data_IF_059301998544
#
_entry.id   IF_059301998544
#
_cell.length_a   1.000
_cell.length_b   1.000
_cell.length_c   1.000
_cell.angle_alpha   90.00
_cell.angle_beta   90.00
_cell.angle_gamma   90.00
#
_symmetry.space_group_name_H-M   'P 1'
#
loop_
_entity.id
_entity.type
_entity.pdbx_description
1 polymer ?
#
# COMPACT_ATOMS: atom_id res chain seq x y z
N UNK A 1 -16.51 -0.01 6.83
CA UNK A 1 -15.79 -0.71 8.12
C UNK A 1 -15.76 0.20 8.91
N UNK A 2 -16.05 -0.43 10.15
CA UNK A 2 -15.05 0.24 11.40
C UNK A 2 -13.69 0.20 11.52
N UNK A 3 -12.82 1.12 11.87
CA UNK A 3 -11.31 1.73 11.54
C UNK A 3 -11.08 1.78 13.12
N UNK A 4 -12.45 1.97 14.38
CA UNK A 4 -11.50 2.38 15.26
C UNK A 4 -11.19 0.74 16.30
N UNK A 5 -9.74 0.85 16.11
CA UNK A 5 -9.88 -0.85 16.45
C UNK A 5 -8.73 -0.94 17.76
N UNK A 6 -9.07 -2.09 18.53
CA UNK A 6 -8.00 -1.75 19.57
C UNK A 6 -6.60 -2.07 18.88
N UNK A 7 -5.28 -1.31 19.77
CA UNK A 7 -3.91 -1.08 19.63
C UNK A 7 -3.39 -2.00 20.86
N UNK A 8 -2.06 -2.70 20.59
CA UNK A 8 -1.39 -2.91 21.25
C UNK A 8 -1.57 -2.10 22.96
N UNK A 9 -0.61 -0.85 23.13
CA UNK A 9 -1.81 0.39 23.97
C UNK A 9 -3.26 -0.29 24.75
N UNK A 10 -3.92 -0.70 24.20
CA UNK A 10 -5.30 -1.34 24.58
C UNK A 10 -5.37 -2.27 25.33
N UNK A 11 -4.34 -3.05 25.54
CA UNK A 11 -4.53 -4.57 26.05
C UNK A 11 -3.13 -4.63 26.93
N UNK A 12 -3.22 -5.36 28.03
CA UNK A 12 -1.69 -5.86 28.88
C UNK A 12 -1.12 -6.80 28.37
N UNK A 13 0.25 -6.31 27.57
CA UNK A 13 0.50 -7.91 27.50
C UNK A 13 2.14 -8.20 28.58
N UNK A 14 1.68 -7.50 29.29
CA UNK A 14 3.09 -8.17 30.33
C UNK A 14 2.67 -9.61 30.72
N UNK A 15 4.15 -10.26 30.71
CA UNK A 15 4.30 -11.56 31.06
C UNK A 15 3.35 -12.65 29.58
N UNK A 16 3.07 -11.74 28.79
CA UNK A 16 2.43 -12.95 27.46
C UNK A 16 3.18 -13.01 26.48
N UNK A 17 2.66 -14.55 26.04
CA UNK A 17 3.37 -14.36 24.78
C UNK A 17 2.65 -13.86 23.80
N UNK A 18 2.79 -13.16 22.67
CA UNK A 18 2.39 -12.45 21.62
C UNK A 18 2.86 -12.83 20.03
N UNK A 19 2.01 -13.48 19.95
CA UNK A 19 2.33 -13.56 18.02
C UNK A 19 2.33 -11.98 17.15
N UNK A 20 3.37 -11.99 16.60
CA UNK A 20 3.57 -10.56 16.36
C UNK A 20 3.66 -11.03 14.40
N UNK A 21 2.60 -10.19 13.94
CA UNK A 21 2.20 -10.59 12.60
C UNK A 21 3.07 -9.15 11.75
N UNK A 22 4.38 -9.58 11.51
CA UNK A 22 5.22 -8.32 10.78
C UNK A 22 5.07 -8.18 9.23
N UNK A 23 5.54 -7.58 8.19
CA UNK A 23 5.99 -7.60 7.15
C UNK A 23 7.31 -7.41 6.84
N UNK A 24 8.17 -8.62 6.56
CA UNK A 24 9.60 -8.56 6.73
C UNK A 24 9.86 -9.01 5.04
N UNK A 25 8.69 -9.25 4.08
CA UNK A 25 8.77 -9.18 2.74
C UNK A 25 9.87 -7.69 1.88
N UNK A 26 11.04 -8.25 2.48
CA UNK A 26 12.32 -7.46 2.40
C UNK A 26 12.95 -7.83 1.02
N UNK A 27 12.99 -6.49 0.27
CA UNK A 27 13.74 -6.89 -1.20
C UNK A 27 15.19 -7.43 -1.01
N UNK A 28 15.96 -8.19 -1.87
CA UNK A 28 16.93 -9.16 -1.85
C UNK A 28 17.86 -9.07 -3.35
N UNK A 29 18.65 -9.10 -3.29
CA UNK A 29 19.46 -9.24 -4.86
C UNK A 29 18.74 -10.21 -4.95
N UNK A 30 18.70 -10.72 -6.24
CA UNK A 30 18.26 -11.94 -6.95
C UNK A 30 19.04 -13.15 -7.08
N UNK A 31 20.22 -13.11 -7.48
CA UNK A 31 21.12 -13.53 -6.92
C UNK A 31 22.07 -14.10 -5.93
N UNK A 32 22.48 -13.43 -5.20
CA UNK A 32 22.98 -13.49 -3.92
C UNK A 32 21.76 -13.36 -2.66
N UNK A 33 20.81 -13.18 -2.59
CA UNK A 33 19.53 -13.11 -1.21
C UNK A 33 19.98 -12.15 -0.66
N UNK A 34 20.87 -11.15 -0.41
CA UNK A 34 21.27 -10.80 0.51
C UNK A 34 20.10 -9.14 0.25
N UNK A 35 19.77 -8.58 1.97
CA UNK A 35 18.84 -8.22 2.01
C UNK A 35 19.04 -6.31 1.10
N UNK A 36 18.72 -6.02 0.29
CA UNK A 36 18.89 -4.61 -0.44
C UNK A 36 17.91 -3.76 0.39
N UNK A 37 17.25 -3.78 1.21
CA UNK A 37 16.96 -2.62 1.87
C UNK A 37 16.19 -2.97 3.38
N UNK A 38 16.31 -2.50 4.52
CA UNK A 38 15.89 -3.38 5.58
C UNK A 38 15.13 -2.39 6.24
N UNK A 39 14.11 -1.13 5.33
CA UNK A 39 13.09 0.12 5.45
C UNK A 39 12.09 -1.10 6.15
N UNK A 40 11.39 -2.03 6.02
CA UNK A 40 10.36 -2.65 6.40
C UNK A 40 10.67 -3.38 7.63
N UNK A 41 11.86 -3.62 7.94
CA UNK A 41 12.40 -4.30 9.48
C UNK A 41 12.61 -3.06 10.60
N UNK A 42 12.86 -1.75 10.26
CA UNK A 42 12.97 -0.66 10.67
C UNK A 42 11.45 -0.35 10.72
N UNK A 43 10.96 -0.49 10.32
CA UNK A 43 9.43 0.24 10.29
C UNK A 43 8.45 -0.84 11.41
N UNK A 44 8.71 -2.73 11.67
CA UNK A 44 8.80 -2.48 12.77
C UNK A 44 9.53 -2.58 13.96
N UNK A 45 10.06 -1.94 14.01
CA UNK A 45 10.73 -1.51 15.63
C UNK A 45 9.72 -1.08 16.28
N UNK A 46 9.18 0.00 16.62
CA UNK A 46 8.36 0.48 17.60
C UNK A 46 7.53 -0.50 17.89
N UNK A 47 6.83 -1.61 17.19
CA UNK A 47 6.13 -2.02 17.82
C UNK A 47 6.78 -3.24 18.58
N UNK A 48 7.82 -3.60 17.80
CA UNK A 48 8.73 -4.99 18.15
C UNK A 48 9.30 -4.40 20.06
N UNK A 49 9.91 -3.00 20.22
CA UNK A 49 10.16 -2.56 21.21
C UNK A 49 9.15 -2.27 22.28
N UNK A 50 8.09 -1.42 21.66
CA UNK A 50 6.96 -1.35 23.16
C UNK A 50 6.84 -3.06 23.94
N UNK A 51 6.33 -3.81 22.74
CA UNK A 51 6.13 -4.85 23.49
C UNK A 51 7.30 -6.08 24.55
N UNK A 52 8.18 -5.64 24.10
CA UNK A 52 9.65 -6.20 24.76
C UNK A 52 9.83 -5.30 25.95
N UNK A 53 9.73 -4.07 25.56
CA UNK A 53 9.68 -3.25 26.71
C UNK A 53 8.73 -3.04 27.93
N UNK A 54 7.45 -3.55 27.70
CA UNK A 54 6.00 -3.35 29.00
C UNK A 54 6.63 -5.44 28.72
N UNK A 55 7.02 -6.10 28.65
CA UNK A 55 7.50 -7.03 28.95
C UNK A 55 6.84 -8.71 28.81
N UNK A 56 6.43 -8.54 27.44
CA UNK A 56 5.80 -9.78 26.41
C UNK A 56 7.09 -10.80 26.37
N UNK A 57 6.88 -11.79 26.29
CA UNK A 57 7.62 -12.21 24.89
C UNK A 57 7.45 -12.31 23.75
N UNK A 58 7.84 -12.17 22.58
CA UNK A 58 7.38 -11.89 20.95
C UNK A 58 7.81 -13.02 20.31
N UNK A 59 7.02 -13.96 19.91
CA UNK A 59 6.94 -14.47 18.82
C UNK A 59 6.67 -13.35 17.45
N UNK A 60 7.58 -12.97 16.64
CA UNK A 60 7.31 -12.48 15.79
C UNK A 60 7.19 -13.56 13.96
N UNK A 61 6.25 -13.09 13.35
CA UNK A 61 5.95 -14.45 12.16
C UNK A 61 5.86 -13.43 10.55
N UNK A 62 6.31 -13.85 9.15
CA UNK A 62 6.14 -12.88 8.20
C UNK A 62 6.58 -14.01 7.27
N UNK A 63 5.66 -13.25 5.89
CA UNK A 63 5.98 -14.02 4.74
C UNK A 63 7.41 -13.31 4.11
N UNK A 64 8.21 -13.96 2.80
CA UNK A 64 9.34 -13.44 2.07
C UNK A 64 8.85 -14.20 0.54
N UNK A 65 8.32 -13.22 -0.53
CA UNK A 65 8.46 -13.55 -1.78
C UNK A 65 7.04 -14.49 -1.88
N UNK A 66 7.00 -15.63 -2.38
CA UNK A 66 6.40 -16.58 -3.18
C UNK A 66 6.71 -18.16 -3.22
N UNK A 67 6.94 -18.30 -2.79
CA UNK A 67 7.98 -20.20 -2.40
C UNK A 67 6.49 -21.41 -2.91
N UNK A 68 5.19 -21.07 -2.95
CA UNK A 68 4.65 -21.66 -3.10
C UNK A 68 4.48 -23.17 -2.21
N UNK A 69 4.28 -22.77 -1.18
CA UNK A 69 4.47 -24.09 -0.07
C UNK A 69 5.82 -25.39 -0.10
N UNK A 70 6.38 -24.65 -1.00
CA UNK A 70 7.62 -25.19 -0.68
C UNK A 70 9.05 -24.54 0.10
N UNK A 71 10.00 -24.83 0.71
CA UNK A 71 11.46 -25.11 1.42
C UNK A 71 12.41 -24.15 0.06
N UNK A 72 12.55 -22.65 0.23
CA UNK A 72 13.61 -22.32 -0.71
C UNK A 72 14.52 -21.69 0.14
N UNK A 73 15.91 -22.31 -0.28
CA UNK A 73 17.28 -21.48 0.42
C UNK A 73 17.23 -19.72 0.53
N UNK A 74 16.58 -19.09 -0.60
CA UNK A 74 17.29 -17.97 -1.00
C UNK A 74 15.25 -17.07 -0.12
N UNK A 75 14.47 -17.70 0.17
CA UNK A 75 13.45 -17.29 0.67
C UNK A 75 13.64 -17.29 2.63
N UNK A 76 14.71 -17.46 3.21
CA UNK A 76 14.89 -18.32 4.46
C UNK A 76 14.32 -16.67 4.87
N UNK A 77 13.62 -17.03 6.24
CA UNK A 77 13.97 -15.47 6.92
C UNK A 77 15.40 -15.45 8.15
N UNK A 78 15.91 -16.30 8.00
CA UNK A 78 17.51 -16.55 8.57
C UNK A 78 18.28 -15.34 8.75
N UNK A 79 18.32 -14.41 7.45
CA UNK A 79 19.08 -13.03 7.22
C UNK A 79 18.30 -11.96 7.88
N UNK A 80 17.23 -12.31 7.79
CA UNK A 80 16.09 -10.86 8.46
C UNK A 80 16.35 -11.43 9.81
N UNK A 81 16.08 -12.31 10.80
CA UNK A 81 16.35 -12.64 12.02
C UNK A 81 17.74 -12.16 12.77
N UNK A 82 18.58 -11.82 11.72
CA UNK A 82 20.31 -11.57 12.39
C UNK A 82 20.45 -10.02 11.71
N UNK A 83 19.76 -9.22 10.72
CA UNK A 83 19.44 -7.93 10.72
C UNK A 83 18.54 -7.25 11.90
N UNK A 84 17.66 -8.11 12.38
CA UNK A 84 16.86 -7.44 13.70
C UNK A 84 17.62 -7.92 14.29
N UNK A 85 18.18 -8.48 14.74
CA UNK A 85 19.35 -8.60 16.22
C UNK A 85 20.03 -7.72 15.83
N UNK A 86 20.67 -6.96 15.05
CA UNK A 86 21.35 -6.04 15.32
C UNK A 86 20.61 -4.69 15.71
N UNK A 87 19.55 -4.27 14.48
CA UNK A 87 18.69 -3.38 15.22
C UNK A 87 18.32 -3.40 16.52
N UNK A 88 17.99 -4.29 16.88
CA UNK A 88 17.57 -4.66 18.43
C UNK A 88 18.67 -4.12 19.13
N UNK A 89 19.62 -4.82 18.97
CA UNK A 89 20.73 -4.71 20.23
C UNK A 89 20.76 -5.94 20.89
N UNK A 90 20.04 -7.02 19.98
CA UNK A 90 19.62 -8.30 21.35
C UNK A 90 19.22 -9.81 20.63
N UNK A 91 19.45 -10.76 21.04
CA UNK A 91 19.57 -12.09 20.20
C UNK A 91 17.58 -12.12 19.88
N UNK A 92 17.76 -12.44 18.21
CA UNK A 92 16.39 -12.64 18.00
C UNK A 92 16.38 -14.34 17.86
N UNK A 93 15.36 -15.13 18.58
CA UNK A 93 15.84 -16.86 18.20
C UNK A 93 15.22 -17.03 16.86
N UNK A 94 16.05 -17.65 16.10
CA UNK A 94 15.31 -18.09 15.04
C UNK A 94 15.08 -19.09 15.08
N UNK A 95 13.41 -19.98 14.44
CA UNK A 95 13.02 -21.26 14.14
C UNK A 95 13.11 -21.79 13.20
N UNK A 96 13.26 -23.18 12.83
CA UNK A 96 14.09 -23.48 11.70
C UNK A 96 12.30 -23.83 10.80
N UNK A 97 11.61 -23.91 11.65
CA UNK A 97 10.38 -24.22 11.36
C UNK A 97 9.07 -23.25 11.34
N UNK A 98 7.75 -23.25 11.16
CA UNK A 98 6.77 -22.60 11.99
C UNK A 98 5.93 -23.03 12.60
N UNK A 99 5.50 -24.31 12.66
CA UNK A 99 4.60 -24.98 13.56
C UNK A 99 5.00 -26.17 14.31
N UNK A 100 5.95 -26.07 13.91
CA UNK A 100 7.08 -27.74 13.67
C UNK A 100 7.59 -28.03 15.71
N UNK A 101 8.42 -28.81 15.69
CA UNK A 101 9.12 -29.54 16.81
C UNK A 101 10.30 -28.15 17.33
N UNK A 102 10.75 -27.27 16.44
CA UNK A 102 11.48 -26.73 16.81
C UNK A 102 11.34 -24.74 17.23
N UNK A 103 9.98 -24.67 16.19
CA UNK A 103 9.69 -23.45 16.61
C UNK A 103 8.50 -23.73 17.92
N UNK A 104 7.94 -24.54 17.98
CA UNK A 104 7.07 -25.39 19.44
C UNK A 104 7.91 -25.45 20.76
N UNK A 105 9.27 -25.82 20.84
CA UNK A 105 10.17 -25.56 21.32
C UNK A 105 10.43 -24.64 22.03
N UNK A 106 11.04 -23.64 21.24
CA UNK A 106 11.66 -22.23 21.46
C UNK A 106 10.51 -21.32 22.21
N UNK A 107 9.13 -21.43 21.23
CA UNK A 107 8.00 -20.92 21.56
C UNK A 107 7.73 -21.13 23.15
N UNK A 108 7.81 -22.36 23.84
CA UNK A 108 7.65 -22.79 25.10
C UNK A 108 8.83 -22.07 25.81
N UNK A 109 9.77 -22.17 25.52
CA UNK A 109 11.40 -21.97 26.34
C UNK A 109 10.99 -20.12 26.35
N UNK A 110 10.14 -19.39 25.54
CA UNK A 110 10.66 -17.76 25.41
C UNK A 110 10.40 -17.06 26.47
N UNK A 111 10.86 -16.23 26.89
CA UNK A 111 10.26 -15.22 28.17
C UNK A 111 10.52 -13.85 28.17
N UNK A 112 9.60 -13.78 28.89
CA UNK A 112 9.20 -12.00 28.93
C UNK A 112 10.82 -11.19 28.42
N UNK A 113 10.65 -10.42 27.91
CA UNK A 113 11.96 -9.60 26.87
C UNK A 113 12.89 -9.69 26.15
N UNK A 114 11.97 -11.39 25.38
CA UNK A 114 12.50 -12.34 24.49
C UNK A 114 12.16 -11.81 23.27
N UNK A 115 12.68 -12.76 22.22
CA UNK A 115 11.81 -12.37 20.79
C UNK A 115 12.43 -13.20 19.84
N UNK A 116 11.55 -14.37 19.20
CA UNK A 116 11.63 -15.27 18.09
C UNK A 116 11.41 -15.03 16.68
N UNK A 117 11.87 -15.53 15.89
CA UNK A 117 10.89 -15.26 14.38
C UNK A 117 10.94 -16.76 14.11
N UNK A 118 9.80 -16.91 13.46
CA UNK A 118 9.50 -18.06 13.03
C UNK A 118 9.65 -18.18 11.67
N UNK A 119 10.54 -18.99 10.70
CA UNK A 119 10.72 -19.53 9.43
C UNK A 119 8.94 -18.54 8.60
N UNK A 120 9.65 -18.61 7.20
CA UNK A 120 8.65 -17.99 6.14
C UNK A 120 7.77 -18.71 6.29
N UNK A 121 6.36 -17.88 6.80
CA UNK A 121 4.90 -18.72 6.48
C UNK A 121 4.46 -18.85 5.55
N UNK A 122 5.28 -18.79 4.39
CA UNK A 122 4.65 -19.20 2.44
C UNK A 122 5.18 -20.70 2.21
N UNK A 123 6.39 -20.72 3.07
CA UNK A 123 6.85 -22.42 2.98
C UNK A 123 5.74 -23.25 3.30
N UNK A 124 4.76 -22.89 4.06
CA UNK A 124 3.54 -23.84 4.26
C UNK A 124 2.04 -23.57 3.03
N UNK A 125 1.63 -23.77 2.18
CA UNK A 125 0.68 -24.14 1.57
C UNK A 125 -0.77 -23.69 2.50
N UNK A 126 -0.47 -24.30 3.49
CA UNK A 126 -2.02 -23.89 4.54
C UNK A 126 -1.82 -22.11 4.51
N UNK A 127 -0.82 -21.82 4.57
CA UNK A 127 -0.98 -19.92 5.04
C UNK A 127 -1.74 -19.20 3.97
N UNK A 128 -1.78 -19.15 2.94
CA UNK A 128 -2.80 -18.96 2.14
C UNK A 128 -3.81 -19.30 1.63
N UNK A 129 -4.00 -20.19 2.10
CA UNK A 129 -5.23 -20.74 2.15
C UNK A 129 -5.92 -20.85 3.41
N UNK A 130 -5.72 -20.45 4.02
CA UNK A 130 -6.44 -19.65 5.46
C UNK A 130 -7.03 -20.89 6.15
N UNK A 131 -5.96 -21.59 5.90
CA UNK A 131 -6.46 -22.92 7.08
C UNK A 131 -6.65 -23.17 8.14
N UNK A 132 -7.79 -23.53 8.99
CA UNK A 132 -7.93 -23.36 10.48
C UNK A 132 -7.09 -23.89 10.95
N UNK A 133 -6.35 -25.39 10.50
CA UNK A 133 -5.87 -26.31 11.96
C UNK A 133 -4.30 -25.52 11.86
N UNK A 134 -3.99 -24.90 10.39
CA UNK A 134 -2.47 -24.05 10.78
C UNK A 134 -2.50 -22.64 11.76
N UNK A 135 -3.94 -22.17 11.29
CA UNK A 135 -3.92 -21.04 12.03
C UNK A 135 -4.36 -21.35 13.59
N UNK A 136 -4.75 -22.08 13.91
CA UNK A 136 -4.64 -22.55 14.98
C UNK A 136 -3.78 -23.09 15.63
N UNK A 137 -2.33 -23.84 15.02
CA UNK A 137 -1.25 -24.02 15.82
C UNK A 137 -0.49 -23.27 15.97
N UNK A 138 -0.56 -22.23 14.62
CA UNK A 138 0.01 -20.83 15.28
C UNK A 138 -0.41 -19.92 16.16
N UNK A 139 -1.57 -19.73 16.76
CA UNK A 139 -2.37 -19.68 18.03
C UNK A 139 -2.00 -20.11 19.14
N UNK A 140 -1.67 -21.57 18.77
CA UNK A 140 -1.55 -22.38 20.30
C UNK A 140 -0.47 -21.47 20.77
N UNK A 141 0.43 -21.41 19.91
CA UNK A 141 1.78 -21.15 20.74
C UNK A 141 2.00 -19.01 21.63
N UNK A 142 0.71 -19.12 21.60
CA UNK A 142 0.54 -17.72 22.02
C UNK A 142 -0.98 -17.42 23.14
N UNK A 143 -0.77 -15.79 23.54
CA UNK A 143 -1.71 -15.37 24.11
C UNK A 143 -2.61 -14.41 23.34
N UNK A 144 -1.99 -13.51 22.68
CA UNK A 144 -2.11 -12.23 21.83
C UNK A 144 -2.00 -12.13 20.39
N UNK A 145 -2.85 -12.22 19.41
CA UNK A 145 -2.12 -11.60 18.16
C UNK A 145 -2.31 -10.15 17.80
N UNK A 146 -1.06 -9.66 17.27
CA UNK A 146 -0.81 -8.38 17.62
C UNK A 146 -1.00 -8.17 15.62
N UNK A 147 -1.55 -7.49 14.66
CA UNK A 147 -1.39 -7.43 13.53
C UNK A 147 -0.51 -6.35 13.25
N UNK A 148 0.47 -6.38 12.68
CA UNK A 148 1.60 -5.13 12.26
C UNK A 148 2.11 -5.01 10.74
N UNK A 149 1.38 -5.43 9.91
CA UNK A 149 1.77 -6.06 8.35
C UNK A 149 0.56 -5.20 7.61
N UNK A 150 0.41 -4.02 7.32
CA UNK A 150 -0.35 -3.46 6.77
C UNK A 150 -1.05 -3.86 5.07
N UNK A 151 0.21 -4.09 4.75
CA UNK A 151 0.52 -4.27 3.40
C UNK A 151 -0.67 -5.78 2.99
N UNK A 152 -0.27 -6.76 3.61
CA UNK A 152 -1.03 -8.27 4.17
C UNK A 152 -2.50 -8.09 4.80
N UNK A 153 -3.17 -6.81 5.11
CA UNK A 153 -4.52 -7.22 5.93
C UNK A 153 -5.72 -7.56 4.83
N UNK A 154 -5.28 -6.93 3.21
CA UNK A 154 -6.47 -7.18 2.44
C UNK A 154 -6.58 -8.74 2.32
N UNK A 155 -5.83 -9.24 2.46
CA UNK A 155 -5.42 -11.01 2.34
C UNK A 155 -5.83 -11.63 3.56
N UNK A 156 -6.97 -12.72 3.28
CA UNK A 156 -7.57 -13.49 4.43
C UNK A 156 -6.30 -14.71 4.64
N UNK A 157 -5.18 -14.66 4.91
CA UNK A 157 -4.37 -15.76 5.13
C UNK A 157 -4.52 -15.84 7.03
N UNK A 158 -3.85 -17.29 6.83
CA UNK A 158 -3.82 -17.95 8.07
C UNK A 158 -3.27 -17.00 9.51
N UNK A 159 -2.22 -16.45 9.01
CA UNK A 159 -1.88 -15.67 10.13
C UNK A 159 -2.03 -13.93 9.84
N UNK A 160 -2.48 -13.62 8.97
CA UNK A 160 -3.58 -12.31 8.66
C UNK A 160 -4.78 -11.99 9.62
N UNK A 161 -5.52 -12.88 9.42
CA UNK A 161 -6.86 -13.26 9.84
C UNK A 161 -7.67 -14.65 10.29
N UNK A 162 -6.85 -16.00 10.36
CA UNK A 162 -7.37 -16.91 10.45
C UNK A 162 -6.89 -17.17 12.17
N UNK A 163 -5.49 -16.72 12.79
CA UNK A 163 -5.41 -16.27 14.25
C UNK A 163 -6.14 -15.68 15.14
N UNK A 164 -6.88 -14.93 14.29
CA UNK A 164 -8.11 -14.03 15.55
C UNK A 164 -9.39 -14.95 15.39
N UNK A 165 -9.53 -16.36 14.95
CA UNK A 165 -10.53 -16.98 15.34
C UNK A 165 -10.55 -17.73 17.12
N UNK A 166 -8.46 -17.52 17.36
CA UNK A 166 -8.44 -18.34 18.35
C UNK A 166 -7.54 -17.37 19.53
N UNK A 167 -7.44 -16.34 19.26
CA UNK A 167 -6.71 -15.04 19.67
C UNK A 167 -7.09 -13.82 20.09
N UNK A 168 -7.38 -13.09 20.86
CA UNK A 168 -7.49 -11.86 21.09
C UNK A 168 -6.60 -11.31 20.21
N UNK A 169 -7.33 -10.46 19.25
CA UNK A 169 -6.50 -9.75 18.06
C UNK A 169 -6.42 -7.93 17.78
N UNK A 170 -5.55 -7.57 18.13
CA UNK A 170 -5.46 -5.84 18.20
C UNK A 170 -4.39 -5.70 17.17
N UNK A 171 -4.37 -4.11 16.77
CA UNK A 171 -3.28 -3.86 16.00
C UNK A 171 -2.12 -3.33 16.32
N UNK A 172 -0.92 -3.33 15.82
CA UNK A 172 0.49 -3.14 16.11
C UNK A 172 0.37 -1.12 15.76
N UNK A 173 1.78 -0.52 16.10
CA UNK A 173 1.30 0.54 15.75
C UNK A 173 1.64 1.00 14.14
N UNK A 174 2.08 0.27 12.87
CA UNK A 174 1.99 0.58 11.70
C UNK A 174 0.81 0.25 11.42
N UNK A 175 -0.31 -0.47 11.68
CA UNK A 175 -1.63 -0.83 11.23
C UNK A 175 -2.51 0.43 11.89
N UNK A 176 -2.48 0.81 13.29
CA UNK A 176 -3.25 1.47 14.06
C UNK A 176 -3.30 3.12 13.02
N UNK A 177 -1.61 3.70 12.89
CA UNK A 177 -1.57 4.17 11.96
C UNK A 177 -2.41 4.58 10.71
N UNK A 178 -2.08 3.63 9.82
CA UNK A 178 -2.55 3.34 8.64
C UNK A 178 -4.14 3.68 8.42
N UNK A 179 -4.89 2.78 9.77
CA UNK A 179 -6.24 3.44 9.85
C UNK A 179 -6.62 4.45 10.45
N UNK A 180 -6.00 5.27 11.25
CA UNK A 180 -5.84 6.29 12.01
C UNK A 180 -6.03 7.38 10.48
N UNK A 181 -4.83 7.25 9.84
CA UNK A 181 -4.78 8.65 8.87
C UNK A 181 -6.07 7.99 7.49
N UNK A 182 -5.72 7.33 6.84
CA UNK A 182 -6.70 6.88 5.84
C UNK A 182 -8.10 6.53 6.03
N UNK A 183 -9.08 6.07 7.41
CA UNK A 183 -9.81 5.68 7.72
C UNK A 183 -10.61 7.39 7.85
N UNK A 184 -9.99 8.49 8.45
CA UNK A 184 -10.66 9.40 8.58
C UNK A 184 -10.65 9.82 7.84
N UNK A 185 -9.42 10.04 6.55
CA UNK A 185 -9.46 10.37 5.21
C UNK A 185 -10.64 10.36 4.53
N UNK A 186 -11.31 8.99 4.58
CA UNK A 186 -12.47 8.22 3.79
C UNK A 186 -13.93 8.81 4.29
N UNK A 187 -13.83 8.87 5.42
CA UNK A 187 -15.18 9.05 6.47
C UNK A 187 -15.14 10.25 7.02
N UNK A 188 -14.18 11.17 7.44
CA UNK A 188 -14.18 12.26 7.92
C UNK A 188 -13.14 13.12 7.66
N UNK A 189 -12.98 13.46 6.05
CA UNK A 189 -11.73 14.21 5.44
C UNK A 189 -12.19 15.57 6.14
N UNK A 190 -11.05 16.41 6.19
CA UNK A 190 -11.13 17.55 5.72
C UNK A 190 -11.22 18.31 4.85
N UNK A 191 -11.75 19.27 4.42
CA UNK A 191 -12.51 19.71 3.14
C UNK A 191 -11.73 20.80 2.78
N UNK A 192 -11.93 20.97 1.66
CA UNK A 192 -12.10 20.10 0.59
C UNK A 192 -11.53 18.97 0.55
N UNK A 193 -11.72 18.08 -0.06
CA UNK A 193 -11.53 15.97 0.04
C UNK A 193 -10.70 16.35 -1.80
N UNK A 194 -9.64 16.36 -1.95
CA UNK A 194 -9.13 16.04 -3.85
C UNK A 194 -8.77 14.73 -3.84
N UNK A 195 -9.00 13.85 -4.30
CA UNK A 195 -8.56 12.45 -4.86
C UNK A 195 -7.87 12.62 -6.44
N UNK A 196 -6.33 12.31 -6.10
CA UNK A 196 -5.58 12.41 -7.32
C UNK A 196 -5.49 10.91 -7.99
N UNK A 197 -5.70 10.78 -9.12
CA UNK A 197 -5.63 9.35 -9.63
C UNK A 197 -5.01 8.93 -10.50
N UNK A 198 -4.11 8.07 -10.96
CA UNK A 198 -3.36 8.43 -12.04
C UNK A 198 -3.00 6.45 -12.52
N UNK A 199 -1.94 5.92 -13.18
CA UNK A 199 -1.90 4.78 -13.53
C UNK A 199 -2.53 4.36 -14.72
N UNK A 200 -2.03 3.48 -15.72
CA UNK A 200 -1.79 2.76 -16.99
C UNK A 200 -3.10 2.33 -16.90
N UNK A 201 -3.79 2.09 -16.46
CA UNK A 201 -5.17 1.30 -16.73
C UNK A 201 -6.60 1.42 -15.75
N UNK A 202 -7.55 1.74 -16.76
CA UNK A 202 -8.95 1.80 -15.78
C UNK A 202 -9.58 1.40 -15.15
N UNK A 203 -9.12 -0.42 -15.56
CA UNK A 203 -9.78 -1.89 -14.94
C UNK A 203 -8.77 -1.52 -13.32
N UNK A 204 -7.90 -0.95 -13.53
CA UNK A 204 -6.84 -1.16 -12.31
C UNK A 204 -7.76 -0.61 -10.83
N UNK A 205 -8.57 0.32 -11.85
CA UNK A 205 -8.85 1.96 -10.54
C UNK A 205 -10.89 1.98 -10.53
N UNK A 206 -11.12 0.97 -11.49
CA UNK A 206 -12.62 1.14 -11.26
C UNK A 206 -13.49 1.35 -10.11
N UNK A 207 -13.22 0.50 -9.25
CA UNK A 207 -13.67 0.60 -7.88
C UNK A 207 -13.25 1.85 -7.08
N UNK A 208 -11.81 2.00 -7.11
CA UNK A 208 -11.25 3.38 -5.93
C UNK A 208 -11.91 4.65 -7.01
N UNK A 209 -12.30 4.68 -8.44
CA UNK A 209 -12.98 5.74 -8.76
C UNK A 209 -14.41 5.64 -8.25
N UNK A 210 -15.01 4.64 -8.39
CA UNK A 210 -16.39 4.59 -7.92
C UNK A 210 -16.48 5.04 -6.45
N UNK A 211 -15.84 4.60 -5.50
CA UNK A 211 -16.12 4.82 -4.46
C UNK A 211 -15.77 6.34 -4.15
N UNK A 212 -14.68 6.66 -4.36
CA UNK A 212 -13.89 8.42 -4.32
C UNK A 212 -14.86 9.60 -4.56
N UNK A 213 -15.46 8.75 -6.30
CA UNK A 213 -16.75 10.11 -6.64
C UNK A 213 -18.07 9.84 -5.94
N UNK A 214 -18.44 8.81 -4.72
CA UNK A 214 -19.30 9.10 -3.74
C UNK A 214 -18.69 9.79 -2.87
N UNK A 215 -17.13 10.60 -2.26
CA UNK A 215 -16.73 10.90 -0.72
C UNK A 215 -16.19 12.27 -1.34
N UNK A 216 -15.21 12.25 -2.67
CA UNK A 216 -14.68 13.53 -2.81
C UNK A 216 -15.47 14.63 -3.31
N UNK A 217 -14.69 15.77 -3.52
CA UNK A 217 -15.12 16.73 -3.69
C UNK A 217 -14.63 17.19 -5.07
N UNK A 218 -13.89 16.89 -5.37
CA UNK A 218 -12.53 16.81 -6.79
C UNK A 218 -11.86 15.23 -6.84
N UNK A 219 -12.18 14.92 -8.15
CA UNK A 219 -11.40 13.60 -8.45
C UNK A 219 -10.95 14.12 -9.63
N UNK A 220 -8.90 13.48 -9.79
CA UNK A 220 -8.50 13.83 -10.61
C UNK A 220 -7.98 12.72 -11.34
N UNK A 221 -8.14 12.64 -12.96
CA UNK A 221 -7.64 11.42 -13.37
C UNK A 221 -6.39 11.85 -14.42
N UNK A 222 -5.02 11.28 -14.03
CA UNK A 222 -4.34 11.23 -14.89
C UNK A 222 -3.63 10.08 -15.72
N UNK A 223 -2.44 10.15 -16.11
CA UNK A 223 -1.80 8.68 -16.11
C UNK A 223 -2.48 8.15 -17.43
N UNK A 224 -1.78 6.97 -17.92
CA UNK A 224 -2.08 6.64 -19.30
C UNK A 224 -3.73 5.91 -19.46
N UNK A 225 -4.99 5.97 -18.02
CA UNK A 225 -6.09 5.25 -18.00
C UNK A 225 -6.58 7.04 -18.74
N UNK A 226 -6.06 8.29 -18.33
CA UNK A 226 -6.78 9.51 -18.73
C UNK A 226 -7.61 9.25 -20.42
N UNK A 227 -6.40 8.71 -21.06
CA UNK A 227 -6.55 7.95 -22.51
C UNK A 227 -7.93 7.54 -22.87
N UNK A 228 -8.11 6.33 -22.26
CA UNK A 228 -9.52 5.94 -22.47
C UNK A 228 -10.78 6.69 -22.17
N UNK A 229 -10.80 8.04 -21.21
CA UNK A 229 -11.80 8.87 -21.14
C UNK A 229 -11.66 9.95 -22.11
N UNK A 230 -10.48 9.73 -22.79
CA UNK A 230 -10.79 10.72 -24.02
C UNK A 230 -10.97 10.61 -24.92
N UNK A 231 -10.53 8.74 -25.71
CA UNK A 231 -11.41 8.04 -26.51
C UNK A 231 -12.90 7.93 -26.23
N UNK A 232 -13.54 7.73 -25.08
CA UNK A 232 -14.95 7.32 -24.78
C UNK A 232 -15.32 8.84 -24.95
N UNK A 233 -14.92 9.93 -25.06
CA UNK A 233 -15.87 11.57 -25.37
C UNK A 233 -15.11 11.44 -26.80
N UNK A 234 -15.04 10.82 -27.58
CA UNK A 234 -14.47 10.77 -28.75
C UNK A 234 -13.75 11.33 -29.51
N UNK A 235 -12.46 11.60 -28.73
CA UNK A 235 -11.17 11.65 -28.58
C UNK A 235 -10.20 10.98 -29.53
N UNK A 236 -9.33 12.02 -30.69
CA UNK A 236 -8.01 10.97 -31.17
C UNK A 236 -7.22 10.51 -30.30
N UNK A 237 -6.53 9.36 -30.10
CA UNK A 237 -5.65 9.49 -29.11
C UNK A 237 -4.26 8.72 -29.86
N UNK A 238 -4.19 8.36 -30.88
CA UNK A 238 -3.84 7.82 -32.10
C UNK A 238 -2.84 6.30 -31.16
N UNK A 239 -1.78 6.35 -30.74
CA UNK A 239 -1.50 4.76 -30.23
C UNK A 239 -1.47 4.46 -28.61
N UNK A 240 -1.97 5.71 -28.16
CA UNK A 240 -2.02 6.04 -26.32
C UNK A 240 -2.37 4.73 -25.83
N UNK A 241 -2.31 4.40 -24.98
CA UNK A 241 -2.95 3.14 -24.29
C UNK A 241 -4.52 3.24 -24.13
N UNK A 242 -4.92 2.21 -24.19
CA UNK A 242 -6.75 2.50 -24.20
C UNK A 242 -7.10 0.80 -23.78
N UNK A 243 -7.90 0.67 -22.84
CA UNK A 243 -9.30 0.04 -22.68
C UNK A 243 -10.90 -0.07 -23.85
N UNK A 244 -10.62 -0.64 -25.18
CA UNK A 244 -11.91 -0.04 -25.99
C UNK A 244 -13.15 -1.29 -25.10
N UNK A 245 -12.71 -2.07 -24.06
CA UNK A 245 -14.09 -2.51 -23.08
C UNK A 245 -14.63 -1.69 -21.76
N UNK A 246 -14.09 -0.59 -21.88
CA UNK A 246 -14.11 0.18 -20.84
C UNK A 246 -14.34 1.86 -21.20
N UNK A 247 -14.89 1.58 -22.50
CA UNK A 247 -15.43 3.40 -22.96
C UNK A 247 -16.62 3.67 -22.23
N UNK A 248 -17.60 2.59 -22.11
CA UNK A 248 -18.78 3.03 -21.59
C UNK A 248 -18.80 3.15 -20.25
N UNK A 249 -17.79 2.56 -19.52
CA UNK A 249 -17.12 2.81 -17.89
C UNK A 249 -16.92 4.46 -17.95
N UNK A 250 -16.25 4.37 -18.85
CA UNK A 250 -15.63 6.01 -18.74
C UNK A 250 -16.78 7.31 -18.74
N UNK A 251 -17.89 7.02 -19.57
CA UNK A 251 -18.64 7.83 -19.90
C UNK A 251 -19.65 7.92 -18.55
N UNK A 252 -19.74 6.55 -17.55
CA UNK A 252 -20.63 6.36 -16.87
C UNK A 252 -19.67 7.13 -15.35
N UNK A 253 -18.42 7.18 -15.45
CA UNK A 253 -18.08 8.11 -14.04
C UNK A 253 -18.09 9.33 -14.20
N UNK A 254 -17.85 9.87 -15.74
CA UNK A 254 -18.11 11.07 -16.18
C UNK A 254 -19.85 11.44 -15.16
N UNK A 255 -20.65 11.21 -15.93
CA UNK A 255 -22.11 11.28 -15.50
C UNK A 255 -22.41 10.81 -14.19
N UNK A 256 -21.47 10.34 -13.30
CA UNK A 256 -21.73 9.48 -12.10
C UNK A 256 -20.99 11.36 -11.15
N UNK A 257 -20.03 11.51 -11.45
CA UNK A 257 -19.39 12.47 -11.16
C UNK A 257 -20.69 14.06 -11.24
N UNK A 258 -21.07 14.71 -12.41
CA UNK A 258 -21.95 15.16 -12.62
C UNK A 258 -23.18 15.02 -11.61
N UNK A 259 -24.15 13.86 -11.50
CA UNK A 259 -24.63 13.60 -10.92
C UNK A 259 -24.36 14.01 -9.45
N UNK A 260 -22.94 13.39 -9.30
CA UNK A 260 -22.87 13.93 -7.67
C UNK A 260 -22.36 15.12 -6.97
N UNK A 261 -22.11 15.84 -7.93
CA UNK A 261 -21.37 17.39 -8.02
C UNK A 261 -19.90 17.08 -7.76
N UNK A 262 -19.48 16.04 -7.75
CA UNK A 262 -17.78 16.23 -7.72
C UNK A 262 -17.30 16.65 -9.11
N UNK A 263 -16.24 17.47 -9.39
CA UNK A 263 -15.21 17.80 -10.11
C UNK A 263 -14.91 17.32 -10.43
N UNK A 264 -14.72 16.14 -11.80
CA UNK A 264 -14.02 15.51 -12.28
C UNK A 264 -12.93 16.01 -13.22
N UNK A 265 -11.81 16.33 -13.11
CA UNK A 265 -10.55 16.75 -13.88
C UNK A 265 -9.79 16.04 -14.64
N UNK A 266 -10.01 15.61 -15.86
CA UNK A 266 -9.10 15.38 -16.72
C UNK A 266 -7.88 16.03 -17.47
N UNK A 267 -7.41 15.59 -18.31
CA UNK A 267 -6.10 16.30 -19.50
C UNK A 267 -6.85 16.88 -20.06
N UNK A 268 -5.66 17.94 -20.44
CA UNK A 268 -6.99 18.68 -21.94
C UNK A 268 -5.73 19.20 -22.56
N UNK A 269 -4.10 18.56 -22.22
CA UNK A 269 -3.19 18.75 -22.99
C UNK A 269 -2.06 17.59 -22.41
N UNK A 270 -1.74 17.30 -23.09
CA UNK A 270 -0.94 15.43 -23.34
C UNK A 270 0.95 16.13 -23.70
N UNK A 271 1.85 15.61 -23.26
CA UNK A 271 2.89 15.41 -23.68
C UNK A 271 3.06 13.92 -24.28
N UNK A 272 2.82 14.30 -25.66
CA UNK A 272 2.72 12.96 -26.91
C UNK A 272 4.63 12.90 -26.82
N UNK A 273 4.63 11.69 -27.49
CA UNK A 273 6.09 10.90 -27.94
C UNK A 273 5.50 10.17 -29.48
N UNK A 274 6.71 9.86 -30.10
CA UNK A 274 6.85 9.20 -31.06
C UNK A 274 7.19 7.97 -30.99
N UNK A 275 7.59 7.76 -29.70
CA UNK A 275 8.08 6.28 -29.04
C UNK A 275 8.44 6.42 -27.63
N UNK A 276 8.05 5.05 -27.66
CA UNK A 276 8.27 4.93 -26.03
C UNK A 276 9.68 4.94 -25.15
N UNK A 277 10.20 5.52 -25.22
CA UNK A 277 11.88 6.15 -24.50
C UNK A 277 11.90 7.32 -23.77
N UNK A 278 13.07 7.37 -23.07
CA UNK A 278 13.28 8.82 -22.79
C UNK A 278 13.56 9.90 -23.56
N UNK A 279 14.28 9.59 -24.94
CA UNK A 279 14.43 10.18 -25.78
C UNK A 279 13.99 10.53 -27.54
N UNK A 280 12.81 9.77 -26.69
CA UNK A 280 11.97 10.11 -28.04
C UNK A 280 11.36 11.45 -28.64
N UNK A 281 11.00 11.55 -29.59
CA UNK A 281 10.73 13.28 -29.96
C UNK A 281 9.74 13.79 -29.58
N UNK A 282 9.55 14.54 -28.77
CA UNK A 282 8.25 15.24 -28.02
C UNK A 282 7.40 16.41 -28.41
N UNK A 283 6.06 16.28 -28.23
CA UNK A 283 5.05 17.88 -28.13
C UNK A 283 4.19 17.68 -27.51
N UNK A 284 3.52 19.02 -27.31
CA UNK A 284 2.20 18.86 -25.97
C UNK A 284 1.60 19.21 -27.02
N UNK A 285 0.32 18.10 -27.06
CA UNK A 285 -1.31 18.64 -28.10
C UNK A 285 -1.77 18.29 -27.27
N UNK A 286 -3.24 18.71 -28.03
CA UNK A 286 -4.65 18.47 -27.14
C UNK A 286 -4.58 17.62 -26.70
N UNK A 287 -4.85 16.78 -25.81
CA UNK A 287 -5.71 15.31 -25.59
C UNK A 287 -6.68 14.70 -25.94
N UNK A 288 -7.13 15.41 -26.73
CA UNK A 288 -8.63 14.97 -27.96
C UNK A 288 -8.20 15.16 -29.04
N UNK A 289 -6.36 15.57 -29.16
CA UNK A 289 -6.14 15.45 -30.76
C UNK A 289 -4.60 14.69 -30.68
N UNK A 290 -4.14 13.79 -30.12
CA UNK A 290 -2.99 12.79 -29.97
C UNK A 290 -2.85 12.41 -31.80
N UNK A 291 -1.98 12.60 -32.41
CA UNK A 291 -1.86 12.22 -33.70
C UNK A 291 -1.70 11.29 -34.12
N UNK A 292 -2.08 10.12 -35.13
CA UNK A 292 -1.09 9.02 -35.59
C UNK A 292 -0.29 8.83 -35.74
N UNK A 293 0.88 7.53 -35.38
CA UNK A 293 1.60 7.05 -34.33
C UNK A 293 2.33 7.66 -33.27
N UNK A 294 1.50 8.41 -32.68
CA UNK A 294 2.02 9.49 -31.41
C UNK A 294 1.77 8.71 -30.29
N UNK A 295 2.11 8.69 -29.00
CA UNK A 295 1.22 8.17 -27.58
C UNK A 295 1.61 9.36 -26.59
N UNK A 296 0.71 9.27 -25.76
CA UNK A 296 0.44 10.43 -24.78
C UNK A 296 1.67 9.52 -23.43
N UNK A 297 2.56 10.27 -23.04
CA UNK A 297 3.72 10.29 -22.29
C UNK A 297 3.50 10.92 -20.87
N UNK A 298 2.93 11.63 -20.65
CA UNK A 298 2.38 12.72 -19.71
C UNK A 298 1.53 13.46 -19.34
N UNK A 299 0.80 14.38 -18.61
CA UNK A 299 0.21 15.50 -18.52
C UNK A 299 1.12 16.77 -19.07
N UNK A 300 0.31 17.43 -20.22
CA UNK A 300 1.17 18.62 -20.56
C UNK A 300 0.85 20.12 -19.35
N UNK A 301 1.67 21.03 -19.87
CA UNK A 301 1.39 22.27 -18.76
C UNK A 301 0.12 23.05 -18.64
N UNK A 302 -0.81 22.93 -19.34
CA UNK A 302 -2.20 23.25 -19.05
C UNK A 302 -2.86 22.38 -18.07
N UNK A 303 -2.83 21.11 -18.59
CA UNK A 303 -3.18 20.15 -17.65
C UNK A 303 -2.69 20.19 -15.60
N UNK A 304 -1.32 20.38 -15.82
CA UNK A 304 -0.63 20.96 -14.80
C UNK A 304 -1.13 22.13 -13.86
N UNK A 305 -1.37 22.95 -14.37
CA UNK A 305 -2.00 24.02 -13.89
C UNK A 305 -3.10 24.27 -13.47
N UNK A 306 -4.21 23.00 -14.07
CA UNK A 306 -5.47 22.85 -13.43
C UNK A 306 -5.17 22.37 -12.13
N UNK A 307 -4.47 20.94 -12.36
CA UNK A 307 -4.16 19.97 -11.45
C UNK A 307 -3.76 20.64 -9.87
N UNK A 308 -2.35 21.37 -9.94
CA UNK A 308 -2.11 21.97 -9.30
C UNK A 308 -2.82 22.88 -8.47
N UNK A 309 -3.68 23.99 -9.05
CA UNK A 309 -4.73 24.49 -8.84
C UNK A 309 -5.82 23.77 -7.87
N UNK A 310 -6.24 22.92 -8.46
CA UNK A 310 -7.51 22.22 -7.78
C UNK A 310 -6.67 21.72 -6.53
N UNK A 311 -5.80 20.88 -5.83
CA UNK A 311 -4.92 20.74 -4.67
C UNK A 311 -4.46 22.00 -4.06
N UNK A 312 -4.51 23.26 -4.32
CA UNK A 312 -3.92 24.52 -3.78
C UNK A 312 -5.18 24.92 -2.89
N UNK A 313 -5.26 24.61 -1.61
CA UNK A 313 -6.44 25.03 -0.77
C UNK A 313 -6.86 23.93 -0.20
N UNK A 314 -7.02 22.74 -0.74
CA UNK A 314 -7.49 21.46 0.21
C UNK A 314 -7.04 20.99 1.29
N UNK A 315 -7.91 20.86 1.96
CA UNK A 315 -7.75 20.13 3.39
C UNK A 315 -7.01 18.71 3.57
N UNK A 316 -7.33 17.92 2.53
CA UNK A 316 -7.11 16.55 2.43
C UNK A 316 -7.07 16.12 1.08
N UNK A 317 -5.72 15.39 0.66
CA UNK A 317 -5.52 15.21 -0.35
C UNK A 317 -4.89 13.42 -0.78
N UNK A 318 -5.50 12.22 -1.24
CA UNK A 318 -5.00 11.18 -1.11
C UNK A 318 -4.71 10.78 -2.83
N UNK A 319 -3.35 10.21 -3.08
CA UNK A 319 -3.29 10.11 -4.64
C UNK A 319 -2.19 9.31 -4.39
N UNK A 320 -3.12 8.28 -5.53
CA UNK A 320 -3.01 6.84 -5.93
C UNK A 320 -2.38 6.55 -7.61
N UNK A 321 -0.99 6.71 -8.20
CA UNK A 321 -0.68 6.23 -9.17
C UNK A 321 -0.35 7.58 -9.92
N UNK A 322 0.61 7.23 -10.82
CA UNK A 322 1.50 8.04 -11.74
C UNK A 322 0.74 9.14 -12.42
N UNK A 323 1.03 10.55 -13.10
CA UNK A 323 0.93 10.92 -13.85
C UNK A 323 1.35 11.15 -15.19
N UNK A 324 2.01 10.40 -15.42
CA UNK A 324 3.10 9.78 -16.73
C UNK A 324 3.96 8.75 -16.26
N UNK A 325 5.05 8.30 -17.50
CA UNK A 325 6.05 7.66 -17.26
C UNK A 325 7.25 8.10 -16.64
N UNK A 326 7.05 8.60 -15.08
CA UNK A 326 8.22 9.33 -14.54
C UNK A 326 9.19 8.73 -14.52
N UNK A 327 9.53 7.48 -14.56
CA UNK A 327 10.86 6.56 -15.00
C UNK A 327 11.61 7.36 -15.83
N UNK A 328 11.04 7.90 -16.70
CA UNK A 328 12.00 8.75 -17.85
C UNK A 328 11.87 9.99 -17.29
N UNK A 329 12.83 10.52 -17.11
CA UNK A 329 13.00 12.15 -16.56
C UNK A 329 12.31 13.08 -17.33
N UNK A 330 12.18 13.23 -19.12
CA UNK A 330 11.52 13.76 -19.98
C UNK A 330 9.95 13.55 -19.84
N UNK A 331 9.74 12.83 -18.79
CA UNK A 331 7.92 12.66 -19.02
C UNK A 331 7.63 13.07 -16.81
N UNK A 332 8.42 13.10 -16.53
CA UNK A 332 8.02 13.15 -15.09
C UNK A 332 7.61 14.38 -14.76
N UNK A 333 7.50 15.53 -15.82
CA UNK A 333 6.82 16.71 -14.98
C UNK A 333 5.70 16.78 -14.67
N UNK A 334 4.67 15.82 -14.96
CA UNK A 334 3.62 15.87 -14.45
C UNK A 334 3.32 15.19 -12.91
N UNK A 335 4.19 14.53 -12.86
CA UNK A 335 4.33 13.96 -11.22
C UNK A 335 4.93 14.60 -10.58
N UNK A 336 5.90 15.10 -10.82
CA UNK A 336 6.94 16.22 -9.97
C UNK A 336 6.00 16.97 -9.61
N UNK A 337 5.01 17.88 -10.16
CA UNK A 337 4.16 19.19 -10.20
C UNK A 337 3.28 18.41 -9.44
N UNK A 338 2.62 17.33 -9.40
CA UNK A 338 1.38 17.41 -8.72
C UNK A 338 2.14 16.64 -7.39
N UNK A 339 3.33 16.41 -6.77
CA UNK A 339 4.23 16.02 -6.07
C UNK A 339 4.42 17.07 -5.09
N UNK A 340 4.90 18.54 -5.63
CA UNK A 340 5.30 19.43 -5.05
C UNK A 340 4.21 19.61 -4.85
N UNK A 341 3.03 20.28 -5.41
CA UNK A 341 1.54 20.59 -5.47
C UNK A 341 1.16 20.17 -3.79
N UNK A 342 1.25 18.70 -3.72
CA UNK A 342 0.93 18.22 -2.67
C UNK A 342 1.60 18.80 -1.27
N UNK A 343 2.80 18.74 -1.39
CA UNK A 343 3.82 19.53 -0.19
C UNK A 343 3.40 20.59 -0.07
N UNK A 344 3.39 21.24 -1.13
CA UNK A 344 2.95 23.18 -1.16
C UNK A 344 1.51 23.39 -0.48
N UNK A 345 0.68 22.01 0.11
CA UNK A 345 -0.90 22.54 -0.03
C UNK A 345 -1.63 22.70 1.42
N UNK A 346 -0.63 22.24 2.41
CA UNK A 346 -0.69 22.47 3.65
C UNK A 346 -1.67 21.30 4.07
N UNK A 347 -2.56 20.56 3.16
CA UNK A 347 -3.28 19.20 3.40
C UNK A 347 -2.65 18.30 4.03
N UNK A 348 -3.92 18.04 4.41
CA UNK A 348 -3.41 16.29 5.20
C UNK A 348 -3.22 15.63 3.75
N UNK A 349 -1.95 15.75 3.59
CA UNK A 349 -1.65 14.17 2.35
C UNK A 349 -1.03 12.73 2.52
N UNK A 350 -1.87 11.76 1.45
CA UNK A 350 -1.76 10.54 1.57
C UNK A 350 -1.46 9.94 0.68
N UNK A 351 -0.55 9.81 0.43
CA UNK A 351 -0.10 8.49 -0.99
C UNK A 351 0.24 7.17 -1.00
N UNK A 352 -0.23 6.57 -1.49
CA UNK A 352 -0.80 4.82 -1.96
C UNK A 352 -0.66 4.49 -2.96
N UNK A 353 -0.28 3.23 -2.74
CA UNK A 353 0.32 2.62 -4.12
C UNK A 353 2.03 2.58 -4.04
N UNK A 354 2.19 1.63 -4.67
CA UNK A 354 3.93 1.09 -4.94
C UNK A 354 4.63 1.99 -5.40
N UNK A 355 4.01 2.80 -7.08
CA UNK A 355 4.28 3.69 -7.91
C UNK A 355 4.43 4.77 -7.62
N UNK A 356 2.86 5.40 -6.68
CA UNK A 356 3.02 6.79 -6.39
C UNK A 356 4.47 6.81 -5.11
N UNK A 357 4.50 6.07 -4.14
CA UNK A 357 4.97 6.34 -3.04
C UNK A 357 6.92 6.12 -3.61
N UNK A 358 6.96 5.27 -4.30
CA UNK A 358 8.23 5.11 -5.53
C UNK A 358 8.68 6.34 -6.13
N UNK A 359 7.79 7.46 -6.85
CA UNK A 359 7.85 8.37 -7.10
C UNK A 359 7.79 9.85 -6.55
N UNK A 360 7.27 9.60 -4.78
CA UNK A 360 7.36 10.75 -4.35
C UNK A 360 8.78 10.48 -3.55
N UNK A 361 9.51 9.16 -3.62
CA UNK A 361 10.85 9.36 -2.99
C UNK A 361 11.50 9.27 -3.73
N UNK A 362 11.77 9.08 -4.93
CA UNK A 362 12.58 9.49 -6.36
C UNK A 362 13.06 10.79 -6.62
N UNK A 363 11.86 11.31 -6.61
CA UNK A 363 11.54 12.86 -6.48
C UNK A 363 12.08 13.82 -5.67
N UNK A 364 12.13 13.22 -3.94
CA UNK A 364 12.84 14.02 -2.83
C UNK A 364 11.54 14.50 -2.08
N UNK A 365 10.25 14.24 -2.39
CA UNK A 365 8.75 14.58 -1.75
C UNK A 365 8.73 14.11 -0.38
N UNK A 366 9.29 13.29 -0.10
CA UNK A 366 8.42 11.62 0.45
C UNK A 366 8.33 12.76 2.15
N UNK A 367 9.28 13.58 2.75
CA UNK A 367 9.47 14.36 3.95
C UNK A 367 8.12 14.84 4.08
N UNK A 368 7.80 15.75 3.05
CA UNK A 368 7.06 16.18 2.95
C UNK A 368 5.46 15.94 2.41
N UNK A 369 5.28 15.07 2.45
CA UNK A 369 4.23 14.01 2.87
C UNK A 369 3.64 13.84 3.84
N UNK A 370 2.26 13.87 4.47
CA UNK A 370 1.50 13.77 6.03
C UNK A 370 2.15 12.06 6.04
N UNK A 371 1.21 10.93 5.28
CA UNK A 371 1.41 9.81 4.84
C UNK A 371 1.64 9.09 3.73
N UNK A 372 2.81 8.38 3.94
CA UNK A 372 2.89 7.21 2.71
C UNK A 372 2.70 6.44 3.32
N UNK A 373 1.31 5.23 2.19
CA UNK A 373 0.78 3.87 3.05
C UNK A 373 1.84 3.26 2.66
N UNK A 374 2.40 1.99 3.60
CA UNK A 374 2.97 0.76 2.88
C UNK A 374 2.27 -0.35 2.16
N UNK A 375 0.80 0.01 2.59
CA UNK A 375 0.15 -0.94 2.35
C UNK A 375 0.16 -1.98 0.70
N UNK A 376 0.59 -1.17 -0.46
CA UNK A 376 0.17 -1.15 -1.44
C UNK A 376 -1.08 -1.47 -2.15
N UNK A 377 -1.38 -2.95 -2.52
CA UNK A 377 -2.30 -3.58 -2.39
C UNK A 377 -3.23 -2.95 -1.47
N UNK A 378 -2.88 -3.42 -0.18
CA UNK A 378 -4.22 -3.28 0.76
C UNK A 378 -4.36 -1.57 1.00
N UNK A 379 -3.45 -0.68 0.30
CA UNK A 379 -3.84 0.47 0.56
C UNK A 379 -5.01 0.63 -0.68
N UNK A 380 -5.14 -0.02 -2.05
CA UNK A 380 -6.03 0.08 -2.99
C UNK A 380 -7.27 -0.20 -2.51
N UNK A 381 -7.20 -1.07 -1.94
CA UNK A 381 -8.59 -1.93 -1.46
C UNK A 381 -9.03 -0.89 -0.12
N UNK A 382 -8.24 -0.42 0.33
CA UNK A 382 -8.62 0.31 1.38
C UNK A 382 -9.71 2.14 0.43
N UNK A 383 -8.68 2.31 -0.59
CA UNK A 383 -9.83 3.39 -1.20
C UNK A 383 -10.70 3.06 -1.73
N UNK A 384 -11.02 1.19 -2.19
CA UNK A 384 -11.69 0.92 -2.54
C UNK A 384 -13.43 0.73 -2.17
N UNK A 385 -12.92 1.16 -0.67
CA UNK A 385 -13.67 0.86 0.44
C UNK A 385 -14.36 0.00 0.72
N UNK A 386 -13.36 -1.51 0.19
CA UNK A 386 -13.47 -2.95 0.78
C UNK A 386 -13.74 -2.90 2.42
N UNK A 387 -14.03 -3.88 2.60
CA UNK A 387 -13.68 -4.63 3.90
C UNK A 387 -12.57 -5.05 3.92
N UNK A 388 -11.47 -5.20 4.55
CA UNK A 388 -9.84 -5.74 4.64
C UNK A 388 -10.16 -7.34 5.59
N UNK A 389 -10.07 -7.83 5.38
CA UNK A 389 -10.13 -9.09 6.16
C UNK A 389 -9.50 -9.37 7.66
N UNK A 390 -7.86 -8.57 7.84
CA UNK A 390 -7.02 -8.27 8.59
C UNK A 390 -6.93 -7.30 9.43
N UNK A 391 -8.37 -6.13 9.03
CA UNK A 391 -8.50 -5.21 9.93
C UNK A 391 -9.96 -5.80 10.34
N UNK A 392 -10.93 -6.03 9.98
CA UNK A 392 -12.57 -7.01 10.00
C UNK A 392 -11.98 -7.73 11.38
N UNK A 393 -11.00 -9.08 11.79
CA UNK A 393 -10.92 -9.63 12.21
C UNK A 393 -10.32 -9.13 13.54
N UNK A 394 -10.10 -7.63 13.78
CA UNK A 394 -9.61 -6.93 15.02
C UNK A 394 -10.61 -6.71 15.99
N UNK A 395 -10.47 -6.83 16.91
CA UNK A 395 -11.27 -6.38 18.61
C UNK A 395 -11.48 -5.21 17.95
N UNK A 396 -12.78 -4.28 18.26
CA UNK A 396 -13.18 -2.78 18.40
C UNK A 396 -12.79 -2.55 19.42
N UNK A 397 -12.66 -1.27 19.55
CA UNK A 397 -12.57 0.10 20.52
C UNK A 397 -13.58 0.05 21.69
#
# INVERSE_FOLDING_TARGET
MNYNKKTVQDVDVRGKKVLLRCDFNVPQDKETGVITSDKRIVAALPTIRYLLDNGAAVIACSHLGKPKGEWKAKLTLAPVAQRLSQLLGQEVIFAKDIVGEDAKAKAAALKPGQIMLLENLRFDIREEKNDPGFARELADMAELYVSDAFGTVHRAHASTAGVAAYLPAVSGFLVAKELAVMGKALDDPKRPFVAVLGGAKVSDKIAVINNLLDKADTVIIGGGMAYTFAKAQGGSIGKSLCEPDKLDYALEMIEKAKKNGVKLLLPTDTVAADDFSNDAHRQVVSTMAIPDGWEGMDIGPDTIAAFCAAVKGAGTVVWNGPMGVFEFDNFAAGTRAMAQALADSGAVTIVGGGDSAAAVEQLGFADKITHISTGGGASLEFLEGKELPGVACLLDR
#
